data_IF_179830826861
#
_entry.id   IF_179830826861
#
_cell.length_a   1.000
_cell.length_b   1.000
_cell.length_c   1.000
_cell.angle_alpha   90.00
_cell.angle_beta   90.00
_cell.angle_gamma   90.00
#
_symmetry.space_group_name_H-M   'P 1'
#
loop_
_entity.id
_entity.type
_entity.pdbx_description
1 polymer ?
#
# COMPACT_ATOMS: atom_id res chain seq x y z
N UNK A 1 5.99 5.80 -7.68
CA UNK A 1 7.66 4.93 -7.55
C UNK A 1 8.16 3.49 -8.11
N UNK A 2 7.32 2.74 -7.50
CA UNK A 2 7.46 1.85 -7.86
C UNK A 2 7.53 1.60 -10.04
N UNK A 3 6.02 1.85 -10.54
CA UNK A 3 5.79 2.03 -11.85
C UNK A 3 7.28 2.53 -12.69
N UNK A 4 7.86 3.31 -11.53
CA UNK A 4 8.74 4.23 -12.46
C UNK A 4 9.97 3.16 -12.73
N UNK A 5 10.00 2.54 -11.53
CA UNK A 5 11.33 1.42 -11.33
C UNK A 5 11.57 0.59 -11.97
N UNK A 6 10.04 -0.24 -12.04
CA UNK A 6 9.89 -1.52 -13.31
C UNK A 6 10.39 -0.79 -14.65
N UNK A 7 9.58 0.20 -15.04
CA UNK A 7 9.62 0.94 -16.75
C UNK A 7 11.53 1.37 -16.71
N UNK A 8 12.08 1.63 -15.83
CA UNK A 8 14.08 1.64 -15.95
C UNK A 8 14.52 0.64 -15.94
N UNK A 9 14.41 -0.78 -15.19
CA UNK A 9 14.45 -2.22 -15.48
C UNK A 9 14.33 -2.62 -16.53
N UNK A 10 13.52 -1.86 -17.61
CA UNK A 10 13.09 -2.11 -18.79
C UNK A 10 11.53 -3.27 -19.04
N UNK A 11 11.15 -3.01 -18.04
CA UNK A 11 9.93 -4.00 -17.46
C UNK A 11 8.82 -3.90 -18.39
N UNK A 12 7.48 -4.39 -18.90
CA UNK A 12 6.28 -3.85 -19.28
C UNK A 12 5.30 -4.01 -18.15
N UNK A 13 4.75 -2.74 -17.86
CA UNK A 13 3.89 -2.67 -16.61
C UNK A 13 1.94 -2.14 -17.03
N UNK A 14 1.12 -2.95 -16.38
CA UNK A 14 -0.01 -2.76 -16.49
C UNK A 14 0.15 -2.34 -15.04
N UNK A 15 -0.80 -1.26 -15.09
CA UNK A 15 -1.31 -0.82 -13.76
C UNK A 15 -2.74 -0.41 -13.99
N UNK A 16 -3.65 -0.38 -12.54
CA UNK A 16 -4.93 0.06 -12.61
C UNK A 16 -5.20 1.51 -11.85
N UNK A 17 -5.96 1.99 -12.23
CA UNK A 17 -6.67 3.11 -11.50
C UNK A 17 -8.37 3.08 -11.29
N UNK A 18 -8.45 3.55 -10.28
CA UNK A 18 -9.94 3.47 -9.64
C UNK A 18 -11.01 4.22 -10.60
N UNK A 19 -11.99 3.84 -11.40
CA UNK A 19 -12.69 4.52 -11.98
C UNK A 19 -13.37 6.03 -11.47
N UNK A 20 -13.39 6.52 -12.26
CA UNK A 20 -13.89 8.35 -11.72
C UNK A 20 -15.46 8.69 -12.01
N UNK A 21 -16.23 8.32 -10.81
CA UNK A 21 -17.76 8.51 -11.49
C UNK A 21 -18.24 9.95 -11.81
N UNK A 22 -17.28 11.14 -11.63
CA UNK A 22 -17.35 12.11 -12.21
C UNK A 22 -16.71 12.05 -13.46
N UNK A 23 -16.95 12.47 -15.00
CA UNK A 23 -16.41 12.90 -16.07
C UNK A 23 -15.35 13.81 -16.38
N UNK A 24 -14.60 13.94 -14.94
CA UNK A 24 -13.70 14.44 -15.11
C UNK A 24 -12.53 13.06 -15.03
N UNK A 25 -11.55 13.34 -16.43
CA UNK A 25 -10.28 12.55 -16.46
C UNK A 25 -9.65 13.46 -15.31
N UNK A 26 -8.89 12.04 -15.05
CA UNK A 26 -7.79 11.95 -13.29
C UNK A 26 -6.40 12.37 -14.47
N UNK A 27 -6.02 13.40 -13.91
CA UNK A 27 -4.48 13.92 -14.63
C UNK A 27 -3.92 12.50 -13.83
N UNK A 28 -3.17 11.69 -15.03
CA UNK A 28 -2.42 10.41 -14.87
C UNK A 28 -0.98 10.84 -15.38
N UNK A 29 -0.81 12.24 -15.72
CA UNK A 29 0.58 12.72 -17.00
C UNK A 29 1.68 12.72 -15.80
N UNK A 30 1.90 12.02 -14.55
CA UNK A 30 2.98 11.77 -13.52
C UNK A 30 3.21 10.05 -13.94
N UNK A 31 2.04 9.57 -14.76
CA UNK A 31 2.40 8.82 -14.98
C UNK A 31 3.15 8.39 -16.48
N UNK A 32 2.24 8.61 -17.46
CA UNK A 32 2.41 8.87 -18.62
C UNK A 32 3.70 9.24 -19.65
N UNK A 33 4.00 10.73 -18.31
CA UNK A 33 5.31 11.11 -18.67
C UNK A 33 6.66 11.00 -18.49
N UNK A 34 6.92 9.27 -17.35
CA UNK A 34 7.89 8.55 -17.34
C UNK A 34 8.48 7.92 -18.60
N UNK A 35 9.64 7.74 -18.47
CA UNK A 35 10.59 6.88 -18.91
C UNK A 35 10.20 5.83 -20.07
N UNK A 36 10.13 5.28 -20.77
CA UNK A 36 9.52 4.14 -21.33
C UNK A 36 7.78 4.11 -21.42
N UNK A 37 7.22 5.06 -20.33
CA UNK A 37 6.06 4.67 -20.80
C UNK A 37 4.87 4.53 -21.61
N UNK A 38 5.43 5.63 -22.29
CA UNK A 38 4.47 5.43 -23.78
C UNK A 38 4.91 4.26 -24.38
N UNK A 39 5.50 3.23 -24.41
CA UNK A 39 6.06 2.03 -24.93
C UNK A 39 5.46 0.95 -24.42
N UNK A 40 5.79 0.99 -22.85
CA UNK A 40 5.43 -0.62 -21.86
C UNK A 40 4.82 -0.03 -21.09
N UNK A 41 4.16 1.17 -20.45
CA UNK A 41 2.96 1.13 -20.16
C UNK A 41 1.66 0.99 -20.58
N UNK A 42 0.84 0.20 -19.33
CA UNK A 42 -0.46 0.19 -19.62
C UNK A 42 -1.45 0.48 -18.78
N UNK A 43 -2.45 1.85 -18.48
CA UNK A 43 -2.96 1.77 -17.71
C UNK A 43 -4.54 0.99 -18.22
N UNK A 44 -5.29 0.75 -17.51
CA UNK A 44 -6.52 -0.23 -16.61
C UNK A 44 -7.73 0.50 -15.97
N UNK A 45 -8.66 0.39 -15.39
CA UNK A 45 -9.95 0.90 -15.09
C UNK A 45 -9.80 -0.70 -14.00
N UNK A 46 -10.20 -0.40 -12.91
CA UNK A 46 -10.86 -1.21 -11.48
C UNK A 46 -11.03 -0.92 -10.95
N UNK A 47 -12.46 -1.94 -10.06
CA UNK A 47 -12.79 -1.27 -8.76
C UNK A 47 -12.10 -2.82 -8.11
N UNK A 48 -11.84 -2.48 -6.73
CA UNK A 48 -11.18 -3.46 -5.63
C UNK A 48 -12.55 -4.28 -5.31
N UNK A 49 -13.92 -3.67 -5.63
CA UNK A 49 -15.19 -4.40 -5.53
C UNK A 49 -15.58 -5.55 -6.32
N UNK A 50 -14.81 -5.50 -7.67
CA UNK A 50 -15.51 -6.07 -8.71
C UNK A 50 -13.99 -7.03 -8.95
N UNK A 51 -13.69 -8.37 -8.41
CA UNK A 51 -12.68 -9.00 -8.74
C UNK A 51 -12.81 -9.45 -10.36
N UNK A 52 -13.30 -9.02 -11.31
CA UNK A 52 -13.30 -9.35 -12.60
C UNK A 52 -13.42 -7.80 -13.55
N UNK A 53 -13.24 -6.78 -12.96
CA UNK A 53 -12.42 -5.36 -13.06
C UNK A 53 -11.05 -5.78 -13.48
N UNK A 54 -10.42 -6.51 -12.72
CA UNK A 54 -8.69 -6.56 -12.94
C UNK A 54 -8.63 -8.23 -13.99
N UNK A 55 -9.42 -8.84 -14.45
CA UNK A 55 -9.32 -9.71 -15.66
C UNK A 55 -8.15 -9.17 -16.98
N UNK A 56 -8.45 -8.20 -17.65
CA UNK A 56 -7.58 -7.49 -18.52
C UNK A 56 -6.41 -7.06 -18.24
N UNK A 57 -6.66 -6.33 -16.80
CA UNK A 57 -4.88 -6.09 -16.54
C UNK A 57 -4.30 -7.02 -15.66
N UNK A 58 -4.47 -8.21 -15.39
CA UNK A 58 -3.77 -9.36 -14.80
C UNK A 58 -3.39 -10.74 -16.29
N UNK A 59 -4.12 -10.18 -17.38
CA UNK A 59 -3.62 -11.19 -18.57
C UNK A 59 -2.78 -11.04 -18.82
N UNK A 60 -2.01 -12.31 -18.74
CA UNK A 60 -0.93 -12.46 -19.66
C UNK A 60 0.57 -11.67 -18.48
N UNK A 61 0.05 -11.49 -17.73
CA UNK A 61 1.17 -10.79 -16.65
C UNK A 61 2.07 -11.77 -15.71
N UNK A 62 3.48 -11.75 -15.78
CA UNK A 62 4.47 -12.62 -14.89
C UNK A 62 3.54 -12.88 -13.37
N UNK A 63 4.20 -11.68 -13.33
CA UNK A 63 3.75 -11.01 -11.32
C UNK A 63 2.48 -10.27 -11.28
N UNK A 64 1.57 -10.08 -10.28
CA UNK A 64 1.23 -9.09 -9.60
C UNK A 64 1.53 -8.32 -8.62
N UNK A 65 1.70 -7.28 -8.67
CA UNK A 65 1.82 -6.34 -7.08
C UNK A 65 0.97 -5.85 -6.77
N UNK A 66 0.14 -6.39 -5.70
CA UNK A 66 -1.06 -5.74 -4.79
C UNK A 66 -0.71 -4.55 -3.69
N UNK A 67 -0.62 -3.29 -4.61
CA UNK A 67 -0.11 -2.37 -3.59
C UNK A 67 -1.39 -1.47 -3.35
N UNK A 68 -2.46 -1.31 -3.77
CA UNK A 68 -3.56 -0.64 -3.51
C UNK A 68 -4.25 -1.06 -2.08
N UNK A 69 -4.64 -0.11 -1.33
CA UNK A 69 -5.35 -0.48 -0.04
C UNK A 69 -6.45 0.64 -0.12
N UNK A 70 -8.09 0.62 0.12
CA UNK A 70 -8.92 1.40 1.01
C UNK A 70 -8.44 1.86 1.86
N UNK A 71 -7.98 3.16 1.76
CA UNK A 71 -7.33 4.06 3.27
C UNK A 71 -8.45 5.27 3.35
N UNK A 72 -9.41 5.13 3.89
CA UNK A 72 -10.05 6.81 4.74
C UNK A 72 -9.31 6.76 6.03
N UNK A 73 -8.73 8.06 5.40
CA UNK A 73 -8.06 8.87 6.40
C UNK A 73 -8.35 10.51 6.11
N UNK A 74 -9.02 10.61 7.25
CA UNK A 74 -9.85 12.12 7.99
C UNK A 74 -8.97 12.86 8.43
N UNK A 75 -7.48 13.26 7.87
CA UNK A 75 -6.77 14.10 8.10
C UNK A 75 -5.96 14.69 9.16
N UNK A 76 -6.56 14.02 10.11
CA UNK A 76 -5.98 14.62 11.66
C UNK A 76 -6.03 13.23 12.73
N UNK A 77 -4.40 12.56 12.07
CA UNK A 77 -3.72 11.95 12.95
C UNK A 77 -2.65 13.08 13.95
N UNK A 78 -2.69 12.38 15.09
CA UNK A 78 -1.73 12.83 16.12
C UNK A 78 -0.04 12.44 16.11
N UNK A 79 0.45 12.37 16.18
CA UNK A 79 1.91 12.41 16.12
C UNK A 79 2.13 10.93 16.47
N UNK A 80 2.02 10.46 17.71
CA UNK A 80 1.32 9.42 17.95
C UNK A 80 0.66 8.21 17.28
N UNK A 81 -0.13 8.66 17.17
CA UNK A 81 -0.69 7.69 16.05
C UNK A 81 0.10 7.46 14.39
N UNK A 82 0.58 8.49 14.41
CA UNK A 82 1.88 8.05 12.88
C UNK A 82 2.56 7.34 13.45
N UNK A 83 3.43 7.26 14.61
CA UNK A 83 4.44 6.36 14.87
C UNK A 83 4.08 5.04 15.16
N UNK A 84 2.42 4.61 16.39
CA UNK A 84 1.68 3.53 15.68
C UNK A 84 1.91 2.84 14.77
N UNK A 85 1.16 3.52 13.86
CA UNK A 85 1.15 3.16 12.31
C UNK A 85 2.50 2.96 12.21
N UNK A 86 3.61 3.77 12.06
CA UNK A 86 4.89 3.27 11.10
C UNK A 86 5.03 2.22 11.69
N UNK A 87 4.70 1.42 12.65
CA UNK A 87 5.35 -0.08 13.35
C UNK A 87 4.19 -0.82 12.21
N UNK A 88 5.07 -1.40 11.47
CA UNK A 88 4.51 -2.47 10.77
C UNK A 88 3.66 -3.45 11.67
N UNK A 89 4.34 -4.22 12.75
CA UNK A 89 4.05 -5.22 13.51
C UNK A 89 3.94 -4.50 14.46
N UNK A 90 2.75 -4.54 15.87
CA UNK A 90 2.88 -4.62 17.34
C UNK A 90 2.29 -5.31 17.82
N UNK A 91 3.62 -6.18 19.14
CA UNK A 91 3.46 -7.45 19.62
C UNK A 91 3.29 -7.29 21.55
N UNK A 92 2.17 -7.08 21.89
CA UNK A 92 1.90 -7.08 23.38
C UNK A 92 2.64 -6.14 24.33
N UNK A 93 2.63 -4.81 23.11
CA UNK A 93 3.58 -3.64 23.91
C UNK A 93 4.54 -3.50 24.26
N UNK A 94 5.46 -4.95 23.97
CA UNK A 94 6.86 -4.76 24.10
C UNK A 94 7.57 -4.45 23.13
N UNK A 95 8.46 -3.39 23.95
CA UNK A 95 9.87 -3.36 22.38
C UNK A 95 10.56 -3.68 22.60
N UNK A 96 10.42 -4.23 21.24
CA UNK A 96 11.78 -5.31 21.13
C UNK A 96 12.44 -4.70 20.15
N UNK A 97 13.86 -5.17 20.48
CA UNK A 97 15.27 -4.38 19.58
C UNK A 97 15.46 -5.00 17.97
N UNK A 98 14.62 -6.14 17.82
CA UNK A 98 14.57 -7.23 17.11
C UNK A 98 13.17 -7.74 16.62
N UNK A 99 12.74 -7.46 15.47
CA UNK A 99 11.42 -8.49 14.77
C UNK A 99 11.51 -8.86 13.43
N UNK A 100 11.30 -10.35 13.72
CA UNK A 100 11.46 -11.14 12.06
C UNK A 100 9.91 -11.45 12.02
N UNK A 101 10.10 -12.08 10.48
CA UNK A 101 8.86 -12.45 10.07
C UNK A 101 7.59 -13.56 10.74
N UNK A 102 7.68 -13.93 12.09
CA UNK A 102 7.30 -14.83 12.66
C UNK A 102 6.36 -13.96 14.11
N UNK A 103 7.00 -12.83 13.59
CA UNK A 103 6.11 -11.69 14.37
C UNK A 103 4.59 -11.71 13.97
N UNK A 104 3.52 -11.76 14.95
CA UNK A 104 2.32 -11.03 14.37
C UNK A 104 1.83 -10.20 15.02
N UNK A 105 0.76 -9.15 14.30
CA UNK A 105 0.42 -7.79 15.34
C UNK A 105 -0.58 -8.89 15.84
N UNK A 106 -0.81 -8.58 17.25
CA UNK A 106 -1.96 -8.62 18.11
C UNK A 106 -2.85 -7.46 18.37
N UNK A 107 -4.04 -7.85 18.17
CA UNK A 107 -5.63 -7.24 17.49
C UNK A 107 -5.86 -6.91 19.00
N UNK A 108 -5.43 -7.57 19.72
CA UNK A 108 -6.58 -7.53 21.15
C UNK A 108 -5.69 -6.44 22.11
N UNK A 109 -4.68 -6.64 21.72
CA UNK A 109 -3.33 -5.61 22.44
C UNK A 109 -4.09 -4.37 21.63
N UNK A 110 -4.25 -4.33 19.97
CA UNK A 110 -4.39 -2.84 19.33
C UNK A 110 -5.59 -2.23 20.13
N UNK A 111 -6.92 -3.27 19.65
CA UNK A 111 -8.17 -2.61 20.21
C UNK A 111 -8.40 -2.13 21.81
N UNK A 112 -7.30 -3.14 22.41
CA UNK A 112 -7.48 -2.83 23.99
C UNK A 112 -6.84 -1.52 24.83
N UNK A 113 -5.60 -1.22 23.93
CA UNK A 113 -4.62 -0.61 24.22
C UNK A 113 -3.97 0.73 23.42
N UNK A 114 -4.12 0.97 22.32
CA UNK A 114 -3.57 1.78 21.56
C UNK A 114 -4.84 2.44 20.93
N UNK A 115 -4.32 3.64 20.11
CA UNK A 115 -5.11 4.69 20.28
C UNK A 115 -6.57 4.39 19.16
N UNK A 116 -7.44 4.28 19.26
CA UNK A 116 -8.48 4.27 18.41
C UNK A 116 -8.76 4.79 16.80
N UNK A 117 -8.14 5.70 17.09
CA UNK A 117 -7.91 6.20 15.31
C UNK A 117 -6.87 5.20 14.56
N UNK A 118 -5.81 4.39 15.21
CA UNK A 118 -4.87 3.57 14.67
C UNK A 118 -5.22 2.27 13.92
N UNK A 119 -6.11 2.03 15.12
CA UNK A 119 -6.90 0.17 15.11
C UNK A 119 -7.37 -0.02 13.52
N UNK A 120 -8.03 1.19 13.02
CA UNK A 120 -8.76 0.47 11.83
C UNK A 120 -7.36 0.02 10.78
N UNK A 121 -6.04 0.76 10.39
CA UNK A 121 -4.99 0.86 9.95
C UNK A 121 -4.50 -0.70 10.00
N UNK A 122 -4.08 -0.56 11.38
CA UNK A 122 -3.51 -1.87 12.13
C UNK A 122 -4.40 -3.42 11.75
N UNK A 123 -5.67 -3.52 12.06
CA UNK A 123 -6.93 -4.30 12.21
C UNK A 123 -6.18 -4.61 10.97
N UNK A 124 -6.72 -3.91 9.80
CA UNK A 124 -6.95 -4.14 8.33
C UNK A 124 -5.90 -4.91 7.81
N UNK A 125 -4.53 -4.00 7.64
CA UNK A 125 -3.38 -4.46 7.43
C UNK A 125 -3.01 -5.99 7.57
N UNK A 126 -3.48 -6.14 8.86
CA UNK A 126 -2.90 -7.63 9.60
C UNK A 126 -4.16 -8.71 9.14
N UNK A 127 -4.83 -8.50 8.84
CA UNK A 127 -6.21 -9.64 8.20
C UNK A 127 -5.73 -9.73 6.99
N UNK A 128 -5.82 -8.30 6.20
CA UNK A 128 -5.51 -8.79 4.75
C UNK A 128 -4.17 -9.59 4.61
N UNK A 129 -3.12 -9.33 4.95
CA UNK A 129 -1.61 -10.23 5.14
C UNK A 129 -2.25 -11.64 5.26
N UNK A 130 -2.83 -11.56 6.19
CA UNK A 130 -3.10 -13.09 6.83
C UNK A 130 -4.22 -13.74 5.61
N UNK A 131 -5.04 -13.46 4.96
CA UNK A 131 -5.72 -13.53 3.79
C UNK A 131 -5.15 -14.19 3.03
N UNK A 132 -4.53 -12.99 2.43
CA UNK A 132 -3.28 -12.79 1.22
C UNK A 132 -2.48 -14.94 1.14
N UNK A 133 -1.89 -14.42 2.63
CA UNK A 133 -1.36 -15.69 2.55
C UNK A 133 -1.81 -17.06 2.69
N UNK A 134 -3.29 -17.07 3.15
CA UNK A 134 -4.04 -18.31 3.22
C UNK A 134 -4.46 -18.61 1.96
N UNK A 135 -5.41 -17.49 1.38
CA UNK A 135 -5.59 -17.69 -0.37
C UNK A 135 -4.56 -17.97 -1.05
N UNK A 136 -3.31 -17.46 -1.10
CA UNK A 136 -2.46 -18.33 -1.98
C UNK A 136 -2.32 -19.90 -1.47
N UNK A 137 -2.13 -19.79 -0.23
CA UNK A 137 -1.59 -21.56 -0.02
C UNK A 137 -3.17 -22.33 -0.75
N UNK A 138 -3.85 -22.00 -0.31
CA UNK A 138 -5.34 -22.27 -0.62
C UNK A 138 -5.43 -22.88 -2.16
N UNK A 139 -5.16 -21.92 -3.22
CA UNK A 139 -5.19 -21.75 -4.54
C UNK A 139 -3.81 -22.06 -5.32
N UNK A 140 -2.59 -22.55 -4.85
CA UNK A 140 -1.56 -22.70 -5.16
C UNK A 140 -0.81 -21.24 -5.66
N UNK A 141 -1.07 -20.40 -5.19
CA UNK A 141 -0.19 -19.00 -5.81
C UNK A 141 1.16 -18.86 -4.70
N UNK A 142 1.60 -18.39 -5.19
CA UNK A 142 3.22 -17.93 -4.74
C UNK A 142 2.94 -16.74 -4.29
N UNK A 143 2.48 -16.71 -3.18
CA UNK A 143 2.30 -15.31 -2.64
C UNK A 143 3.43 -14.85 -1.49
N UNK A 144 3.69 -13.65 -1.73
CA UNK A 144 4.94 -12.84 -1.16
C UNK A 144 4.47 -11.79 -0.60
N UNK A 145 4.58 -11.46 1.02
CA UNK A 145 4.43 -10.23 1.58
C UNK A 145 5.31 -9.50 1.76
N UNK A 146 5.12 -7.98 1.87
CA UNK A 146 6.32 -7.08 2.00
C UNK A 146 5.75 -6.06 3.28
N UNK A 147 6.27 -5.86 4.28
CA UNK A 147 5.81 -5.37 5.23
C UNK A 147 6.92 -3.77 5.71
N UNK A 148 6.33 -2.94 4.86
CA UNK A 148 7.71 -2.12 5.06
C UNK A 148 7.31 -1.07 6.08
N UNK A 149 8.28 -0.63 6.85
CA UNK A 149 8.35 0.45 7.83
C UNK A 149 7.57 1.88 7.54
N UNK A 150 7.74 2.98 8.14
CA UNK A 150 7.34 4.70 7.63
C UNK A 150 8.47 4.27 6.26
N UNK A 151 7.67 4.85 4.77
CA UNK A 151 8.51 5.17 3.83
C UNK A 151 8.08 6.60 3.78
N UNK A 152 9.96 6.78 3.82
CA UNK A 152 10.28 7.93 3.31
C UNK A 152 11.00 8.34 2.22
N UNK A 153 10.95 9.62 1.89
CA UNK A 153 12.09 9.90 -0.08
C UNK A 153 11.26 10.81 -0.97
N UNK A 154 12.01 10.60 -1.86
CA UNK A 154 11.08 11.19 -2.84
C UNK A 154 9.97 10.52 -3.80
N UNK A 155 8.88 11.35 -4.24
CA UNK A 155 8.20 10.86 -4.54
C UNK A 155 7.37 11.93 -5.91
N UNK A 156 6.74 10.97 -6.95
CA UNK A 156 6.15 11.46 -8.34
C UNK A 156 4.88 11.54 -8.48
N UNK A 157 3.87 11.06 -7.52
CA UNK A 157 2.55 11.63 -7.14
C UNK A 157 2.49 13.24 -7.08
N UNK A 158 1.37 13.36 -7.89
CA UNK A 158 0.50 14.97 -7.63
C UNK A 158 0.10 15.61 -6.21
N UNK A 159 -0.03 14.59 -5.24
CA UNK A 159 -0.58 14.26 -3.99
C UNK A 159 0.51 14.31 -2.95
N UNK A 160 1.17 15.44 -2.27
CA UNK A 160 2.26 14.57 -0.83
C UNK A 160 1.78 13.77 -0.24
N UNK A 161 2.59 12.86 -0.45
CA UNK A 161 2.09 11.27 0.51
C UNK A 161 2.18 11.38 1.91
N UNK A 162 1.28 11.02 2.32
CA UNK A 162 1.18 10.86 4.23
C UNK A 162 2.38 10.68 5.07
N UNK A 163 2.87 9.86 4.51
CA UNK A 163 4.15 9.32 5.39
C UNK A 163 5.36 10.18 5.12
N UNK A 164 5.70 10.76 3.74
CA UNK A 164 6.28 11.67 4.08
C UNK A 164 6.53 13.39 4.45
N UNK A 165 4.74 13.82 4.62
CA UNK A 165 4.45 14.59 5.60
C UNK A 165 4.77 14.28 6.60
N UNK A 166 4.27 13.21 7.68
CA UNK A 166 4.32 12.97 9.15
C UNK A 166 5.50 13.27 9.29
N UNK A 167 7.01 12.67 8.32
CA UNK A 167 8.14 12.46 8.87
C UNK A 167 8.95 13.44 8.79
N UNK A 168 8.52 14.50 7.68
CA UNK A 168 8.76 15.76 7.90
C UNK A 168 8.64 16.93 9.51
N UNK A 169 7.15 16.43 9.78
CA UNK A 169 6.66 17.03 11.09
C UNK A 169 7.56 16.89 12.19
N UNK A 170 8.34 16.06 12.47
CA UNK A 170 8.91 16.09 13.67
C UNK A 170 10.19 16.56 13.40
N UNK A 171 10.47 17.30 12.50
CA UNK A 171 11.92 17.82 12.09
C UNK A 171 12.13 19.72 11.90
N UNK A 172 10.30 20.09 12.20
CA UNK A 172 9.97 21.42 12.39
C UNK A 172 9.98 21.77 13.69
N UNK A 173 9.98 21.27 14.68
CA UNK A 173 10.24 21.77 16.20
C UNK A 173 11.38 22.07 16.83
#
# INVERSE_FOLDING_TARGET
WLINRLLQEGYSVRTTVRADPAENKRDLTFLTSLPGAAEKLKIFSADLNDPNSFDAAIEGSKAVLHVATPLSFDGKESLEAVTESANTVIYNGQEMDMMDESFWTDVDFVTQKLNPKTHPYLISKTFTERAVLEFGTQHGLDAVTVNPGLVVGPFICPRFPDSVRSSLALVTY
#
